data_IF_049686219930
#
_entry.id   IF_049686219930
#
_cell.length_a   1.000
_cell.length_b   1.000
_cell.length_c   1.000
_cell.angle_alpha   90.00
_cell.angle_beta   90.00
_cell.angle_gamma   90.00
#
_symmetry.space_group_name_H-M   'P 1'
#
loop_
_entity.id
_entity.type
_entity.pdbx_description
1 polymer ?
#
# COMPACT_ATOMS: atom_id res chain seq x y z
N UNK A 1 15.80 4.39 6.05
CA UNK A 1 15.28 5.27 6.89
C UNK A 1 16.43 6.85 6.98
N UNK A 2 15.47 7.58 6.87
CA UNK A 2 16.18 9.11 8.04
C UNK A 2 14.87 9.59 8.88
N UNK A 3 15.06 10.11 9.89
CA UNK A 3 14.52 10.69 10.80
C UNK A 3 14.82 12.29 10.79
N UNK A 4 13.27 12.62 11.02
CA UNK A 4 12.84 14.36 10.64
C UNK A 4 13.81 14.96 10.67
N UNK A 5 14.45 14.81 12.52
CA UNK A 5 15.31 16.19 13.24
C UNK A 5 16.44 15.67 12.52
N UNK A 6 16.95 14.43 12.00
CA UNK A 6 18.35 14.21 11.38
C UNK A 6 19.28 15.02 10.81
N UNK A 7 20.30 15.49 10.55
CA UNK A 7 21.27 15.84 9.92
C UNK A 7 21.04 14.94 8.55
N UNK A 8 20.56 15.39 7.09
CA UNK A 8 21.31 14.58 6.30
C UNK A 8 22.67 14.15 5.55
N UNK A 9 22.92 12.64 5.43
CA UNK A 9 24.31 12.22 5.80
C UNK A 9 24.30 12.52 3.68
N UNK A 10 23.43 12.39 2.50
CA UNK A 10 23.93 12.73 1.54
C UNK A 10 22.51 13.50 1.34
N UNK A 11 22.93 14.04 -0.54
CA UNK A 11 22.08 14.81 -1.19
C UNK A 11 20.83 14.36 -1.48
N UNK A 12 20.31 12.80 -1.63
CA UNK A 12 19.51 11.99 -1.56
C UNK A 12 18.15 12.07 -0.18
N UNK A 13 19.02 11.92 0.93
CA UNK A 13 18.78 12.37 2.21
C UNK A 13 18.04 13.52 2.49
N UNK A 14 18.52 14.65 1.89
CA UNK A 14 18.23 15.95 2.02
C UNK A 14 16.78 16.35 1.55
N UNK A 15 17.13 15.81 0.03
CA UNK A 15 15.88 15.50 -0.99
C UNK A 15 13.91 14.92 -0.32
N UNK A 16 15.01 13.56 0.31
CA UNK A 16 13.86 12.85 0.89
C UNK A 16 13.24 14.08 2.05
N UNK A 17 14.15 14.78 3.02
CA UNK A 17 13.55 15.49 4.17
C UNK A 17 12.24 16.66 3.75
N UNK A 18 12.89 17.34 2.42
CA UNK A 18 12.28 18.22 1.65
C UNK A 18 11.27 17.78 1.04
N UNK A 19 10.82 16.69 0.35
CA UNK A 19 10.01 15.95 0.01
C UNK A 19 8.97 15.86 1.35
N UNK A 20 9.03 15.40 2.33
CA UNK A 20 8.82 15.29 3.83
C UNK A 20 7.99 16.73 4.46
N UNK A 21 8.67 17.20 4.10
CA UNK A 21 8.23 18.54 4.63
C UNK A 21 6.98 19.29 3.90
N UNK A 22 7.65 19.30 2.61
CA UNK A 22 6.68 20.09 1.85
C UNK A 22 5.42 19.49 1.56
N UNK A 23 5.08 18.15 1.83
CA UNK A 23 4.06 17.16 1.57
C UNK A 23 3.43 17.03 3.18
N UNK A 24 3.91 16.91 4.30
CA UNK A 24 3.27 16.16 5.53
C UNK A 24 3.07 17.23 6.76
N UNK A 25 3.68 18.40 6.42
CA UNK A 25 4.01 18.94 7.59
C UNK A 25 2.81 20.46 7.43
N UNK A 26 1.83 20.20 6.25
CA UNK A 26 0.74 20.63 5.68
C UNK A 26 -0.64 19.64 6.38
N UNK A 27 -0.43 18.75 7.05
CA UNK A 27 -1.13 17.52 6.67
C UNK A 27 -1.18 16.60 7.70
N UNK A 28 -0.92 16.79 9.10
CA UNK A 28 -1.05 16.48 10.34
C UNK A 28 -2.38 16.11 10.25
N UNK A 29 -3.01 15.52 10.03
CA UNK A 29 -4.63 15.36 9.81
C UNK A 29 -5.39 15.35 11.32
N UNK A 30 -4.06 14.39 12.03
CA UNK A 30 -4.95 13.72 13.12
C UNK A 30 -3.71 13.51 14.72
N UNK A 31 -3.13 14.89 14.02
CA UNK A 31 -1.58 15.07 15.75
C UNK A 31 -1.05 14.69 15.61
N UNK A 32 -0.46 13.17 14.89
CA UNK A 32 0.70 12.14 15.46
C UNK A 32 1.73 12.84 14.81
N UNK A 33 2.92 12.79 15.14
CA UNK A 33 4.35 13.12 14.28
C UNK A 33 4.29 12.19 13.41
N UNK A 34 4.84 12.90 12.19
CA UNK A 34 5.94 12.40 11.35
C UNK A 34 7.41 11.68 11.91
N UNK A 35 7.92 10.77 11.75
CA UNK A 35 8.66 10.66 12.42
C UNK A 35 10.28 10.83 11.52
N UNK A 36 10.12 10.48 10.16
CA UNK A 36 11.39 10.63 9.07
C UNK A 36 10.49 9.85 7.99
N UNK A 37 11.82 9.38 6.95
CA UNK A 37 11.04 8.98 5.44
C UNK A 37 12.26 7.48 5.19
N UNK A 38 11.67 6.70 4.96
CA UNK A 38 12.42 5.94 4.34
C UNK A 38 12.37 6.17 2.59
N UNK A 39 13.63 5.84 2.18
CA UNK A 39 13.87 6.13 0.99
C UNK A 39 14.97 5.06 0.17
N UNK A 40 14.75 5.11 -0.48
CA UNK A 40 15.95 4.69 -2.00
C UNK A 40 15.66 4.56 -3.45
N UNK A 41 17.09 4.74 -4.24
CA UNK A 41 16.51 4.65 -5.77
C UNK A 41 16.89 3.17 -6.70
N UNK A 42 16.54 3.72 -7.38
CA UNK A 42 16.21 2.42 -8.39
C UNK A 42 17.14 2.69 -9.76
N UNK A 43 18.36 2.42 -9.88
CA UNK A 43 19.14 2.56 -10.92
C UNK A 43 18.36 1.90 -12.00
N UNK A 44 18.12 2.35 -13.10
CA UNK A 44 17.55 0.70 -14.48
C UNK A 44 18.61 1.53 -16.04
N UNK A 45 19.43 -0.02 -16.27
CA UNK A 45 19.26 0.16 -17.19
C UNK A 45 18.98 -0.84 -18.33
N UNK A 46 18.40 0.22 -19.63
CA UNK A 46 17.72 -0.60 -20.39
C UNK A 46 17.92 -1.78 -21.34
N UNK A 47 19.40 -1.79 -21.13
CA UNK A 47 20.10 -3.16 -21.61
C UNK A 47 20.09 -4.61 -20.98
N UNK A 48 19.40 -4.44 -19.84
CA UNK A 48 19.93 -5.49 -18.78
C UNK A 48 18.24 -6.37 -18.88
N UNK A 49 18.67 -7.59 -18.67
CA UNK A 49 16.95 -8.07 -18.77
C UNK A 49 16.66 -8.21 -17.34
N UNK A 50 17.27 -8.29 -16.37
CA UNK A 50 17.15 -8.05 -14.70
C UNK A 50 17.16 -6.44 -14.37
N UNK A 51 16.70 -5.97 -15.30
CA UNK A 51 16.56 -4.29 -14.28
C UNK A 51 15.01 -3.96 -14.20
N UNK A 52 13.94 -5.10 -13.78
CA UNK A 52 12.85 -5.17 -13.19
C UNK A 52 12.86 -5.07 -12.12
N UNK A 53 11.59 -3.95 -11.58
CA UNK A 53 11.24 -3.99 -9.59
C UNK A 53 10.32 -4.99 -9.92
N UNK A 54 10.15 -6.51 -9.22
CA UNK A 54 9.27 -6.95 -9.14
C UNK A 54 7.64 -6.36 -8.57
N UNK A 55 6.45 -6.52 -9.05
CA UNK A 55 5.77 -5.97 -8.45
C UNK A 55 5.63 -6.09 -6.63
N UNK A 56 5.14 -5.18 -6.42
CA UNK A 56 5.19 -4.85 -4.93
C UNK A 56 4.49 -3.68 -4.01
N UNK A 57 4.63 -4.27 -2.86
CA UNK A 57 3.40 -2.80 -2.19
C UNK A 57 4.69 -1.84 -1.42
N UNK A 58 4.65 -0.97 -1.46
CA UNK A 58 5.74 0.03 -0.78
C UNK A 58 4.75 0.22 0.70
N UNK A 59 6.34 -0.17 1.55
CA UNK A 59 5.47 -1.07 3.11
C UNK A 59 6.80 -1.26 3.67
N UNK A 60 6.39 -1.31 5.21
CA UNK A 60 7.75 -1.05 6.17
C UNK A 60 8.51 -2.74 5.61
N UNK A 61 9.70 -2.92 5.24
CA UNK A 61 10.05 -4.46 4.50
C UNK A 61 10.41 -5.11 5.40
N UNK A 62 11.19 -4.48 6.71
CA UNK A 62 11.53 -5.32 8.16
C UNK A 62 10.34 -5.87 8.70
N UNK A 63 9.52 -4.88 8.66
CA UNK A 63 8.23 -5.46 9.94
C UNK A 63 7.33 -6.90 9.07
N UNK A 64 7.55 -6.53 7.11
CA UNK A 64 7.05 -7.51 6.59
C UNK A 64 8.10 -8.81 6.41
N UNK A 65 9.36 -8.81 6.44
CA UNK A 65 9.86 -9.88 6.28
C UNK A 65 10.11 -10.75 7.41
N UNK A 66 9.57 -9.84 8.79
CA UNK A 66 9.81 -10.91 10.09
C UNK A 66 7.91 -11.50 10.80
N UNK A 67 7.01 -10.42 9.89
CA UNK A 67 5.26 -11.13 10.06
C UNK A 67 4.96 -11.26 9.28
N UNK A 68 5.04 -10.78 7.76
CA UNK A 68 4.02 -11.08 6.38
C UNK A 68 3.03 -9.85 6.39
N UNK A 69 3.02 -8.89 7.42
CA UNK A 69 2.22 -7.37 7.08
C UNK A 69 2.66 -6.98 6.72
N UNK A 70 1.56 -6.48 5.65
CA UNK A 70 2.04 -4.72 4.77
C UNK A 70 1.29 -3.84 5.53
N UNK A 71 2.35 -2.73 6.29
CA UNK A 71 2.16 -1.64 7.03
C UNK A 71 2.64 -0.83 5.88
N UNK A 72 2.00 0.21 5.40
CA UNK A 72 2.10 1.22 4.29
C UNK A 72 2.55 2.71 4.81
N UNK A 73 3.18 3.40 4.08
CA UNK A 73 3.78 4.28 4.68
C UNK A 73 2.57 5.49 5.04
N UNK A 74 2.51 6.52 5.63
CA UNK A 74 1.14 7.51 5.88
C UNK A 74 1.18 8.47 4.27
N UNK A 75 2.59 8.34 3.23
CA UNK A 75 2.76 9.13 2.43
C UNK A 75 3.65 8.10 1.80
N UNK A 76 3.18 7.92 0.54
CA UNK A 76 4.43 7.23 -0.40
C UNK A 76 4.25 8.45 -1.45
N UNK A 77 5.84 8.71 -2.08
CA UNK A 77 5.87 9.53 -3.19
C UNK A 77 6.96 8.48 -4.18
N UNK A 78 6.81 8.99 -5.79
CA UNK A 78 7.68 8.23 -6.41
C UNK A 78 7.97 9.10 -7.19
N UNK A 79 9.54 9.54 -7.58
CA UNK A 79 10.09 10.37 -9.02
C UNK A 79 10.25 9.63 -10.26
N UNK A 80 9.90 9.99 -11.16
CA UNK A 80 10.40 9.54 -12.39
C UNK A 80 11.98 10.73 -12.79
N UNK A 81 12.88 10.10 -13.03
CA UNK A 81 13.93 10.45 -13.80
C UNK A 81 14.17 10.58 -14.81
N UNK A 82 13.90 9.64 -15.64
CA UNK A 82 13.61 8.78 -17.28
C UNK A 82 12.16 8.24 -17.45
N UNK A 83 12.02 8.70 -18.90
CA UNK A 83 10.61 8.70 -19.42
C UNK A 83 10.46 7.12 -19.72
N UNK A 84 11.24 5.98 -19.48
CA UNK A 84 11.02 4.83 -19.41
C UNK A 84 10.74 3.68 -18.18
N UNK A 85 10.16 2.86 -18.23
CA UNK A 85 9.96 2.14 -16.92
C UNK A 85 8.79 1.81 -16.38
N UNK A 86 8.48 0.55 -15.75
CA UNK A 86 7.07 0.15 -15.59
C UNK A 86 6.79 1.70 -14.55
N UNK A 87 4.85 1.87 -14.97
CA UNK A 87 4.20 2.95 -13.86
C UNK A 87 4.07 2.62 -12.81
N UNK A 88 4.20 3.12 -11.91
CA UNK A 88 3.29 3.33 -9.89
C UNK A 88 2.05 2.65 -10.48
N UNK A 89 1.36 1.67 -9.75
CA UNK A 89 0.19 1.62 -9.55
C UNK A 89 -0.52 1.76 -8.49
N UNK A 90 -1.48 2.64 -8.46
CA UNK A 90 -2.22 2.71 -7.27
C UNK A 90 -3.79 2.09 -7.62
N UNK A 91 -4.20 1.39 -6.47
CA UNK A 91 -5.04 0.02 -6.28
C UNK A 91 -6.16 0.53 -5.28
N UNK A 92 -7.93 0.26 -5.44
CA UNK A 92 -7.92 0.60 -4.84
C UNK A 92 -8.26 -0.58 -3.47
N UNK A 93 -7.15 -0.77 -3.08
CA UNK A 93 -6.93 -1.93 -1.79
C UNK A 93 -6.44 -1.16 -0.64
N UNK A 94 -7.32 -1.68 0.85
CA UNK A 94 -6.81 -1.15 2.01
C UNK A 94 -6.25 -2.43 2.65
N UNK A 95 -5.28 -1.74 3.63
CA UNK A 95 -4.75 -2.89 4.79
C UNK A 95 -6.02 -2.75 5.96
N UNK A 96 -6.14 -3.55 6.77
CA UNK A 96 -6.61 -4.15 8.11
C UNK A 96 -5.57 -3.29 9.10
N UNK A 97 -5.81 -3.55 10.34
CA UNK A 97 -5.15 -2.49 11.18
C UNK A 97 -4.05 -3.80 11.45
N UNK A 98 -3.78 -4.90 10.63
CA UNK A 98 -3.11 -5.89 11.11
C UNK A 98 -1.67 -5.99 9.67
N UNK A 99 -2.45 -5.04 8.85
CA UNK A 99 -1.87 -5.34 7.49
C UNK A 99 -2.19 -6.08 6.62
N UNK A 100 -2.42 -6.61 6.89
CA UNK A 100 -3.58 -7.88 5.75
C UNK A 100 -4.94 -7.03 5.09
N UNK A 101 -4.49 -7.49 3.56
CA UNK A 101 -5.43 -7.13 2.65
C UNK A 101 -6.82 -7.12 2.77
N UNK A 102 -7.68 -6.40 2.62
CA UNK A 102 -9.07 -6.35 2.98
C UNK A 102 -9.61 -5.93 1.46
N UNK A 103 -10.61 -6.78 0.88
CA UNK A 103 -10.56 -7.07 -0.60
C UNK A 103 -12.21 -5.71 -0.24
N UNK A 104 -11.91 -4.63 -0.81
CA UNK A 104 -12.76 -3.88 -1.88
C UNK A 104 -14.34 -4.47 -1.82
N UNK A 105 -14.87 -5.23 -1.05
CA UNK A 105 -15.88 -5.54 -1.49
C UNK A 105 -16.89 -4.54 -2.32
N UNK A 106 -16.87 -5.16 -3.51
CA UNK A 106 -18.65 -4.70 -4.35
C UNK A 106 -19.54 -4.97 -3.58
N UNK A 107 -19.88 -4.62 -2.74
CA UNK A 107 -21.03 -4.69 -1.68
C UNK A 107 -22.48 -4.15 -2.40
N UNK A 108 -23.33 -5.07 -3.29
CA UNK A 108 -24.46 -4.62 -3.73
C UNK A 108 -25.31 -4.91 -5.05
N UNK A 109 -25.08 -5.99 -5.14
CA UNK A 109 -26.48 -6.58 -5.74
C UNK A 109 -26.70 -7.72 -5.94
N UNK A 110 -27.10 -7.92 -4.80
CA UNK A 110 -28.34 -9.02 -4.27
C UNK A 110 -29.24 -9.15 -4.95
N UNK A 111 -29.37 -9.42 -6.26
CA UNK A 111 -30.76 -9.86 -6.60
C UNK A 111 -31.71 -10.28 -6.02
N UNK A 112 -32.93 -9.87 -5.44
CA UNK A 112 -34.02 -10.60 -4.64
C UNK A 112 -34.65 -11.53 -5.34
N UNK A 113 -33.87 -12.56 -4.97
CA UNK A 113 -34.94 -13.94 -5.24
C UNK A 113 -35.60 -14.54 -4.03
N UNK A 114 -36.52 -14.42 -3.26
CA UNK A 114 -37.33 -14.51 -3.85
C UNK A 114 -38.39 -15.56 -3.51
N UNK A 115 -38.70 -15.47 -2.41
CA UNK A 115 -39.88 -16.39 -1.75
C UNK A 115 -39.37 -18.23 -2.28
N UNK A 116 -39.69 -19.00 -0.56
CA UNK A 116 -39.65 -20.55 -0.72
C UNK A 116 -39.49 -21.06 0.80
N UNK A 117 -40.33 -20.81 2.08
CA UNK A 117 -40.57 -21.13 3.30
C UNK A 117 -40.47 -22.94 3.16
N UNK A 118 -39.38 -23.64 4.26
CA UNK A 118 -39.93 -24.81 4.38
C UNK A 118 -40.68 -25.00 5.09
N UNK A 119 -41.60 -26.49 4.36
CA UNK A 119 -42.36 -27.46 5.36
C UNK A 119 -42.58 -28.19 4.37
N UNK A 120 -42.60 -29.77 4.44
CA UNK A 120 -42.79 -30.52 6.17
C UNK A 120 -43.76 -31.64 6.37
N UNK A 121 -43.82 -32.54 6.21
CA UNK A 121 -45.21 -33.48 6.40
C UNK A 121 -45.16 -34.81 5.35
N UNK A 122 -44.39 -35.95 5.50
CA UNK A 122 -45.21 -37.38 6.19
C UNK A 122 -45.90 -38.09 5.10
N UNK A 123 -45.74 -39.27 4.97
CA UNK A 123 -46.75 -40.27 4.69
C UNK A 123 -46.74 -41.33 3.68
N UNK A 124 -45.99 -42.07 3.66
CA UNK A 124 -46.71 -43.55 3.34
C UNK A 124 -47.36 -44.43 1.43
N UNK A 125 -46.90 -45.28 1.14
CA UNK A 125 -47.48 -45.40 0.15
C UNK A 125 -46.76 -46.98 -0.85
N UNK A 126 -46.33 -47.96 -0.47
CA UNK A 126 -46.53 -49.47 -1.59
C UNK A 126 -45.04 -49.19 -2.20
#
# INVERSE_FOLDING_TARGET
WIDASASPRCALERWALEVLRFHALPSCCDGRPVLGAEWWVQVRRSESADASIGLHWDTDEDLKSLTGEHVPPFLATVTYLTSCGAPTLVLPVAADAHGGAVGGGAAGDSGAAGGGAAGGGGGGGR
#
